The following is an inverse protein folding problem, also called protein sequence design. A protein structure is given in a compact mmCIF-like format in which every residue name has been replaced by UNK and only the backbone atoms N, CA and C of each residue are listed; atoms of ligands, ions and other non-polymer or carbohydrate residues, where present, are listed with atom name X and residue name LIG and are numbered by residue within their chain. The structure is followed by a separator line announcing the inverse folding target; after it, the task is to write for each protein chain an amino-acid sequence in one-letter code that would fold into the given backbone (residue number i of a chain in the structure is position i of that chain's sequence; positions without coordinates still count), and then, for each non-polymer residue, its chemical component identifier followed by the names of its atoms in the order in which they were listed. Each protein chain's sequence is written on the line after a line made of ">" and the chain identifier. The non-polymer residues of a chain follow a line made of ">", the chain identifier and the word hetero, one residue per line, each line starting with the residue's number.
data_IF_260213356665
#
_entry.id   IF_260213356665
#
_cell.length_a   1.000
_cell.length_b   1.000
_cell.length_c   1.000
_cell.angle_alpha   90.00
_cell.angle_beta   90.00
_cell.angle_gamma   90.00
#
_symmetry.space_group_name_H-M   'P 1'
#
loop_
_entity.id
_entity.type
_entity.pdbx_description
1 polymer ?
#
# COMPACT_ATOMS: atom_id res chain seq x y z
N UNK A 1 -25.37 8.53 56.25
CA UNK A 1 -24.66 7.35 55.87
C UNK A 1 -24.23 7.69 54.32
N UNK A 2 -22.83 8.47 54.44
CA UNK A 2 -22.04 8.83 53.13
C UNK A 2 -22.50 7.88 52.06
N UNK A 3 -22.94 8.39 51.03
CA UNK A 3 -23.61 7.72 50.20
C UNK A 3 -21.89 6.87 49.25
N UNK A 4 -21.77 5.83 48.87
CA UNK A 4 -20.60 5.20 48.27
C UNK A 4 -20.67 5.50 46.81
N UNK A 5 -19.84 6.23 46.26
CA UNK A 5 -20.17 6.16 44.42
C UNK A 5 -19.52 4.82 44.31
N UNK A 6 -20.14 4.07 43.19
CA UNK A 6 -19.32 3.44 42.23
C UNK A 6 -19.00 3.81 40.84
N UNK A 7 -17.58 2.97 41.19
CA UNK A 7 -16.80 3.07 39.62
C UNK A 7 -16.77 2.19 38.76
N UNK A 8 -16.43 2.42 37.32
CA UNK A 8 -16.18 1.38 36.52
C UNK A 8 -14.70 1.74 35.67
N UNK A 9 -13.80 0.64 35.68
CA UNK A 9 -12.66 1.32 35.47
C UNK A 9 -12.60 0.32 33.79
N UNK A 10 -12.15 1.21 32.74
CA UNK A 10 -11.77 0.78 31.48
C UNK A 10 -9.80 0.91 31.93
N UNK A 11 -9.67 -0.38 31.09
CA UNK A 11 -7.82 -0.49 30.68
C UNK A 11 -7.58 -1.14 29.84
N UNK A 12 -6.61 0.16 29.10
CA UNK A 12 -5.90 -0.30 27.88
C UNK A 12 -4.96 -1.28 27.43
N UNK A 13 -4.80 -2.68 27.38
CA UNK A 13 -3.93 -3.34 27.36
C UNK A 13 -2.96 -3.76 26.69
N UNK A 14 -1.26 -3.10 26.35
CA UNK A 14 -0.55 -3.36 24.95
C UNK A 14 -0.72 -4.49 24.26
N UNK A 15 -0.63 -4.57 22.75
CA UNK A 15 -0.71 -5.71 22.31
C UNK A 15 0.81 -6.79 22.22
N UNK A 16 0.75 -7.82 22.61
CA UNK A 16 1.51 -8.89 22.72
C UNK A 16 2.42 -8.37 21.15
N UNK A 17 3.66 -7.68 21.32
CA UNK A 17 4.72 -8.44 20.15
C UNK A 17 5.32 -9.56 20.39
N UNK A 18 4.94 -10.51 19.13
CA UNK A 18 5.35 -11.45 18.57
C UNK A 18 7.26 -11.82 19.60
N UNK A 19 7.44 -12.48 20.44
CA UNK A 19 8.67 -13.00 20.99
C UNK A 19 8.76 -11.83 22.31
N UNK A 20 8.13 -10.96 22.85
CA UNK A 20 8.16 -10.53 24.18
C UNK A 20 7.51 -11.34 25.20
N UNK A 21 8.11 -11.32 26.41
CA UNK A 21 7.58 -11.89 27.66
C UNK A 21 6.55 -11.76 28.06
N UNK A 22 5.56 -12.35 28.73
CA UNK A 22 4.50 -12.90 29.08
C UNK A 22 4.45 -11.72 30.54
N UNK A 23 5.37 -11.12 30.92
CA UNK A 23 5.73 -10.36 32.49
C UNK A 23 5.45 -9.41 32.29
N UNK A 24 5.37 -8.40 31.26
CA UNK A 24 5.38 -6.92 31.31
C UNK A 24 4.11 -6.52 30.51
N UNK A 25 3.15 -7.57 30.41
CA UNK A 25 1.80 -7.03 30.13
C UNK A 25 0.81 -7.21 31.54
N UNK A 26 1.10 -8.20 31.96
CA UNK A 26 0.48 -8.02 33.63
C UNK A 26 1.06 -6.96 34.73
N UNK A 27 1.93 -6.76 34.29
CA UNK A 27 3.09 -5.72 35.23
C UNK A 27 2.46 -4.40 34.78
N UNK A 28 2.21 -3.99 33.25
CA UNK A 28 1.59 -3.05 33.11
C UNK A 28 0.07 -2.82 33.56
N UNK A 29 -0.56 -3.35 33.23
CA UNK A 29 -1.89 -3.60 33.71
C UNK A 29 -2.30 -3.47 35.03
N UNK A 30 -1.29 -3.98 35.82
CA UNK A 30 -1.15 -4.26 37.35
C UNK A 30 -1.15 -2.53 37.90
N UNK A 31 -0.31 -1.86 36.95
CA UNK A 31 -0.03 -0.30 37.20
C UNK A 31 -0.70 0.42 36.89
N UNK A 32 -1.58 0.10 35.70
CA UNK A 32 -2.66 1.06 35.35
C UNK A 32 -3.99 0.53 36.37
N UNK A 33 -4.20 -0.75 37.08
CA UNK A 33 -5.06 -0.95 38.06
C UNK A 33 -4.86 0.12 39.74
N UNK A 34 -3.83 -0.48 39.45
CA UNK A 34 -3.29 1.06 40.89
C UNK A 34 -3.34 2.03 40.81
N UNK A 35 -3.21 3.04 39.66
CA UNK A 35 -3.63 3.97 39.36
C UNK A 35 -4.92 4.43 39.64
N UNK A 36 -5.48 3.51 38.90
CA UNK A 36 -7.37 3.41 39.29
C UNK A 36 -7.65 3.24 40.42
N UNK A 37 -7.21 2.55 41.08
CA UNK A 37 -7.54 2.22 42.55
C UNK A 37 -7.03 3.41 43.74
N UNK A 38 -5.97 3.89 43.61
CA UNK A 38 -5.99 5.58 44.22
C UNK A 38 -6.64 6.41 43.63
N UNK A 39 -6.85 6.17 42.47
CA UNK A 39 -8.32 7.59 42.00
C UNK A 39 -9.63 7.52 42.85
N UNK A 40 -9.78 6.38 43.11
CA UNK A 40 -11.28 5.66 43.36
C UNK A 40 -11.15 5.94 45.20
N UNK A 41 -10.08 5.53 45.42
CA UNK A 41 -9.73 5.81 47.01
C UNK A 41 -9.78 7.41 47.67
N UNK A 42 -8.95 8.25 46.45
CA UNK A 42 -9.53 9.44 46.57
C UNK A 42 -10.97 10.30 46.48
N UNK A 43 -11.96 9.15 45.93
CA UNK A 43 -13.32 9.71 45.65
C UNK A 43 -13.88 9.09 46.97
N UNK A 44 -13.53 8.21 47.73
CA UNK A 44 -14.26 7.42 48.80
C UNK A 44 -14.91 6.39 47.57
N UNK A 45 -14.46 6.15 46.55
CA UNK A 45 -15.62 5.10 45.67
C UNK A 45 -15.30 3.91 46.10
N UNK A 46 -16.30 2.56 45.60
CA UNK A 46 -16.21 1.55 45.11
C UNK A 46 -15.90 1.00 43.72
N UNK A 47 -14.77 0.02 42.90
CA UNK A 47 -14.85 -0.16 41.86
C UNK A 47 -16.18 -1.64 42.12
N UNK A 48 -17.14 -1.86 41.17
CA UNK A 48 -17.98 -2.44 40.93
C UNK A 48 -17.20 -3.71 39.60
N UNK A 49 -16.61 -2.95 38.46
CA UNK A 49 -16.21 -3.81 37.37
C UNK A 49 -14.92 -3.18 36.72
N UNK A 50 -13.97 -4.06 36.24
CA UNK A 50 -12.69 -3.31 35.43
C UNK A 50 -13.05 -4.57 34.00
N UNK A 51 -12.62 -3.08 32.70
CA UNK A 51 -12.85 -3.50 31.60
C UNK A 51 -11.47 -3.84 30.84
N UNK A 52 -10.49 -4.50 30.11
CA UNK A 52 -9.68 -4.80 30.02
C UNK A 52 -9.08 -4.73 28.45
N UNK A 53 -9.53 -3.87 27.09
CA UNK A 53 -9.36 -3.86 26.11
C UNK A 53 -7.77 -4.43 25.42
N UNK A 54 -7.80 -5.53 24.93
CA UNK A 54 -6.30 -5.58 23.89
C UNK A 54 -6.09 -5.25 22.47
N UNK A 55 -5.22 -4.30 22.95
CA UNK A 55 -4.56 -3.27 22.05
C UNK A 55 -4.60 -3.60 20.30
N UNK A 56 -5.04 -4.99 20.15
CA UNK A 56 -5.08 -5.46 18.24
C UNK A 56 -6.35 -4.99 17.77
N UNK A 57 -7.07 -3.98 17.48
CA UNK A 57 -8.23 -4.34 17.30
C UNK A 57 -8.54 -3.33 15.84
N UNK A 58 -6.96 -2.94 15.58
CA UNK A 58 -7.07 -1.77 14.50
C UNK A 58 -7.75 -2.24 13.03
N UNK A 59 -7.63 -3.52 12.96
CA UNK A 59 -8.58 -4.12 11.77
C UNK A 59 -9.90 -5.21 12.17
N UNK A 60 -10.61 -4.56 13.32
CA UNK A 60 -11.55 -5.21 13.46
C UNK A 60 -12.92 -3.99 13.02
N UNK A 61 -14.32 -4.92 12.38
CA UNK A 61 -15.29 -4.03 12.42
C UNK A 61 -15.74 -3.48 13.36
N UNK A 62 -15.52 -3.80 14.94
CA UNK A 62 -15.89 -3.09 15.88
C UNK A 62 -14.56 -3.61 17.13
N UNK A 63 -13.55 -1.97 17.04
CA UNK A 63 -12.56 -1.58 17.21
C UNK A 63 -12.38 -1.78 18.26
N UNK A 64 -13.82 -1.39 19.60
CA UNK A 64 -13.42 -1.11 21.23
C UNK A 64 -14.85 -1.99 21.35
N UNK A 65 -15.13 -3.51 21.50
CA UNK A 65 -15.65 -4.18 22.08
C UNK A 65 -15.95 -4.12 23.77
N UNK A 66 -14.79 -3.93 24.42
CA UNK A 66 -14.92 -4.26 26.14
C UNK A 66 -15.14 -2.37 26.32
N UNK A 67 -15.04 -1.65 25.34
CA UNK A 67 -15.26 0.32 26.06
C UNK A 67 -16.69 0.06 25.98
N UNK A 68 -17.51 -0.27 24.90
CA UNK A 68 -18.66 -0.95 25.18
C UNK A 68 -19.58 -1.36 25.99
N UNK A 69 -18.95 -1.95 26.40
CA UNK A 69 -19.61 -3.38 27.33
C UNK A 69 -19.02 -2.33 28.83
N UNK A 70 -18.30 -1.81 28.95
CA UNK A 70 -18.00 -1.09 29.81
C UNK A 70 -19.07 0.21 30.22
N UNK A 71 -19.15 0.92 29.14
CA UNK A 71 -20.35 2.09 29.35
C UNK A 71 -21.46 1.30 29.22
N UNK A 72 -21.91 -0.10 29.01
CA UNK A 72 -22.99 -0.79 28.67
C UNK A 72 -23.03 -0.52 30.37
N UNK A 73 -22.56 -1.26 30.96
CA UNK A 73 -22.25 -1.79 32.40
C UNK A 73 -22.47 -0.57 33.50
N UNK A 74 -21.63 0.48 33.32
CA UNK A 74 -21.24 1.92 33.70
C UNK A 74 -23.17 2.43 34.37
N UNK A 75 -23.45 2.42 32.77
CA UNK A 75 -24.82 3.08 32.45
C UNK A 75 -26.07 2.38 33.50
N UNK A 76 -26.20 1.11 33.61
CA UNK A 76 -26.78 -0.09 34.01
C UNK A 76 -26.85 0.09 35.96
N UNK A 77 -25.81 0.07 35.70
CA UNK A 77 -25.45 0.42 37.32
C UNK A 77 -25.23 1.25 37.95
N UNK A 78 -25.48 2.66 37.28
CA UNK A 78 -25.47 3.68 37.95
C UNK A 78 -24.24 4.36 38.39
N UNK A 79 -23.07 3.49 37.72
CA UNK A 79 -21.87 4.21 38.63
C UNK A 79 -20.59 4.71 37.19
N UNK A 80 -20.16 5.92 37.79
CA UNK A 80 -18.68 6.55 36.85
C UNK A 80 -18.01 5.61 36.39
N UNK A 81 -17.33 6.30 34.76
CA UNK A 81 -16.79 5.40 34.05
C UNK A 81 -15.14 6.06 34.32
N UNK A 82 -14.51 5.60 34.55
CA UNK A 82 -13.22 5.66 34.51
C UNK A 82 -12.02 5.02 33.56
N UNK A 83 -11.46 5.29 33.02
CA UNK A 83 -10.52 5.57 31.87
C UNK A 83 -8.70 5.58 32.42
N UNK A 84 -8.09 4.13 32.27
CA UNK A 84 -6.98 4.55 33.03
C UNK A 84 -5.93 4.99 32.22
N UNK A 85 -6.07 5.20 30.92
CA UNK A 85 -5.03 6.39 30.03
C UNK A 85 -5.62 6.39 28.48
N UNK A 86 -6.14 7.57 28.82
CA UNK A 86 -6.74 8.35 27.25
C UNK A 86 -5.91 9.11 25.87
N UNK A 87 -4.39 9.16 26.90
CA UNK A 87 -3.18 9.95 25.58
C UNK A 87 -3.93 10.27 24.21
N UNK A 88 -3.39 9.83 23.21
CA UNK A 88 -3.79 10.10 22.04
C UNK A 88 -5.16 8.93 21.20
N UNK A 89 -5.69 8.70 22.36
CA UNK A 89 -7.26 8.15 21.68
C UNK A 89 -8.22 9.26 21.72
N UNK A 90 -8.30 10.54 22.12
CA UNK A 90 -9.08 11.44 21.78
C UNK A 90 -9.10 11.98 20.27
N UNK A 91 -8.22 11.78 19.59
CA UNK A 91 -8.38 12.23 18.31
C UNK A 91 -9.03 10.64 17.44
N UNK A 92 -8.88 9.51 17.80
CA UNK A 92 -9.50 8.06 17.32
C UNK A 92 -10.79 8.47 17.35
N UNK A 93 -11.69 8.69 15.85
CA UNK A 93 -12.92 9.31 15.53
C UNK A 93 -13.82 7.70 16.59
N UNK A 94 -13.64 6.91 16.12
CA UNK A 94 -14.25 5.22 16.46
C UNK A 94 -15.11 5.61 18.22
N UNK A 95 -13.42 5.35 18.93
CA UNK A 95 -13.07 5.56 20.30
C UNK A 95 -13.86 7.00 20.94
N UNK A 96 -13.71 7.99 20.25
CA UNK A 96 -14.72 9.05 20.78
C UNK A 96 -15.92 8.59 20.38
N UNK A 97 -16.71 8.55 19.37
CA UNK A 97 -17.75 7.94 18.93
C UNK A 97 -18.45 7.12 20.45
N UNK A 98 -17.95 6.42 20.83
CA UNK A 98 -18.43 5.37 21.75
C UNK A 98 -18.68 6.23 23.00
N UNK A 99 -17.29 7.23 23.42
CA UNK A 99 -17.44 8.41 24.92
C UNK A 99 -18.75 9.00 24.73
N UNK A 100 -19.23 9.23 23.13
CA UNK A 100 -20.32 10.28 22.60
C UNK A 100 -21.61 9.87 23.46
N UNK A 101 -21.67 8.49 23.06
CA UNK A 101 -22.73 7.61 22.78
C UNK A 101 -22.79 7.51 24.53
N UNK A 102 -22.33 7.20 25.71
CA UNK A 102 -22.12 7.64 27.22
C UNK A 102 -22.67 9.24 27.49
N UNK A 103 -21.73 9.67 26.79
CA UNK A 103 -22.68 11.75 27.05
C UNK A 103 -23.96 11.34 26.87
N UNK A 104 -24.34 11.59 25.53
CA UNK A 104 -25.65 10.92 25.24
C UNK A 104 -26.40 11.27 25.97
N UNK A 105 -26.21 9.71 25.87
CA UNK A 105 -27.49 8.95 27.47
C UNK A 105 -27.34 9.89 28.74
N UNK A 106 -26.08 10.44 29.35
CA UNK A 106 -26.07 11.09 30.38
C UNK A 106 -27.11 12.55 30.46
N UNK A 107 -26.83 12.83 28.89
CA UNK A 107 -27.88 14.34 28.98
C UNK A 107 -29.20 14.07 28.80
N UNK A 108 -29.95 12.88 28.71
CA UNK A 108 -31.78 12.76 28.73
C UNK A 108 -32.28 13.30 29.80
N UNK A 109 -33.36 13.34 29.83
CA UNK A 109 -33.79 14.07 31.00
C UNK A 109 -34.64 13.33 31.75
N UNK A 110 -34.49 11.66 31.37
CA UNK A 110 -34.67 10.94 32.56
C UNK A 110 -33.66 9.87 32.82
N UNK A 111 -32.22 10.42 32.54
CA UNK A 111 -31.05 9.79 32.70
C UNK A 111 -30.94 10.06 33.88
N UNK A 112 -29.93 8.92 34.78
CA UNK A 112 -29.53 9.19 36.27
C UNK A 112 -28.61 10.19 36.43
N UNK A 113 -28.96 11.25 36.58
CA UNK A 113 -28.44 12.73 37.08
C UNK A 113 -27.08 12.33 38.05
N UNK A 114 -26.09 12.29 37.37
CA UNK A 114 -24.75 12.05 38.83
C UNK A 114 -23.78 10.88 38.00
N UNK A 115 -23.89 10.41 36.78
CA UNK A 115 -22.61 9.82 35.61
C UNK A 115 -21.44 10.90 35.64
N UNK A 116 -20.10 10.20 35.92
CA UNK A 116 -19.40 11.30 35.40
C UNK A 116 -18.26 10.66 34.64
N UNK A 117 -17.27 10.99 33.59
CA UNK A 117 -16.40 10.78 33.43
C UNK A 117 -14.75 10.85 34.13
N UNK A 118 -13.52 10.24 34.15
CA UNK A 118 -12.53 10.17 35.13
C UNK A 118 -11.74 9.28 33.96
N UNK A 119 -10.09 10.13 33.45
CA UNK A 119 -9.07 10.01 32.97
C UNK A 119 -7.93 9.95 34.01
N UNK A 120 -7.59 8.84 34.47
CA UNK A 120 -5.96 9.33 35.63
C UNK A 120 -5.22 9.90 34.84
N UNK A 121 -5.09 9.35 33.93
CA UNK A 121 -3.61 10.13 33.15
C UNK A 121 -4.04 11.96 33.09
N UNK A 122 -5.06 11.90 32.36
CA UNK A 122 -5.49 13.00 32.18
C UNK A 122 -6.52 14.04 33.07
N UNK A 123 -6.40 14.25 34.38
CA UNK A 123 -7.76 14.79 35.24
C UNK A 123 -8.29 15.59 34.71
N UNK A 124 -8.05 16.72 33.97
CA UNK A 124 -8.70 17.98 32.96
C UNK A 124 -9.62 17.56 32.15
N UNK A 125 -9.78 16.32 31.54
CA UNK A 125 -10.47 15.71 30.93
C UNK A 125 -12.01 15.29 31.28
N UNK A 126 -13.19 15.83 31.59
CA UNK A 126 -14.45 15.61 32.38
C UNK A 126 -15.36 15.39 31.18
N UNK A 127 -16.58 15.05 31.72
CA UNK A 127 -17.97 14.79 30.59
C UNK A 127 -17.94 16.47 29.77
N UNK A 128 -17.82 17.25 30.17
CA UNK A 128 -18.33 18.84 29.65
C UNK A 128 -17.58 18.91 29.17
N UNK A 129 -16.43 18.72 28.63
CA UNK A 129 -15.06 19.36 27.70
C UNK A 129 -14.41 18.64 26.97
N UNK A 130 -15.20 17.11 27.33
CA UNK A 130 -14.45 15.85 26.25
C UNK A 130 -14.79 16.10 24.89
N UNK A 131 -15.72 16.58 24.49
CA UNK A 131 -16.55 17.38 23.06
C UNK A 131 -15.13 18.10 22.59
N UNK A 132 -14.97 19.39 23.04
CA UNK A 132 -14.27 20.00 22.99
C UNK A 132 -12.72 19.67 22.59
N UNK A 133 -12.58 18.76 23.33
CA UNK A 133 -11.14 18.37 23.30
C UNK A 133 -10.94 17.01 22.58
N UNK A 134 -12.18 16.49 21.85
CA UNK A 134 -11.90 15.41 20.77
C UNK A 134 -11.89 16.44 19.47
N UNK A 135 -12.44 17.53 19.48
CA UNK A 135 -12.67 18.59 18.17
C UNK A 135 -11.18 19.14 17.65
N UNK A 136 -10.15 19.22 19.21
CA UNK A 136 -8.97 20.27 18.79
C UNK A 136 -8.12 19.21 18.52
N UNK A 137 -8.53 17.73 19.57
CA UNK A 137 -7.33 16.85 18.89
C UNK A 137 -7.69 16.77 17.41
N UNK A 138 -8.47 16.26 16.90
CA UNK A 138 -9.30 16.48 15.17
C UNK A 138 -8.15 17.19 14.54
N UNK A 139 -8.20 18.93 15.23
CA UNK A 139 -7.81 19.74 14.11
C UNK A 139 -6.56 19.82 14.09
N UNK A 140 -5.60 19.38 15.56
CA UNK A 140 -4.66 19.52 15.45
C UNK A 140 -3.88 18.34 14.30
N UNK A 141 -4.30 17.04 14.25
CA UNK A 141 -4.16 15.84 13.51
C UNK A 141 -4.47 16.68 11.69
N UNK A 142 -5.67 17.30 11.51
CA UNK A 142 -5.61 17.96 10.21
C UNK A 142 -4.47 18.96 9.97
N UNK A 143 -4.20 19.59 10.68
CA UNK A 143 -3.04 20.62 10.46
C UNK A 143 -1.57 20.20 10.73
N UNK A 144 -1.35 18.90 11.27
CA UNK A 144 -0.36 18.20 11.12
C UNK A 144 0.39 17.14 9.55
N UNK A 145 -0.91 16.71 9.22
CA UNK A 145 -0.94 16.10 7.86
C UNK A 145 -0.88 17.35 6.97
N UNK A 146 -1.59 18.93 7.49
CA UNK A 146 -1.36 19.38 6.26
C UNK A 146 0.16 19.70 6.58
N UNK A 147 1.23 20.50 7.18
CA UNK A 147 1.98 21.07 7.47
C UNK A 147 2.93 19.54 6.75
N UNK A 148 2.91 18.32 6.85
CA UNK A 148 3.64 17.08 6.26
C UNK A 148 3.91 17.08 4.26
N UNK A 149 1.83 17.41 4.02
CA UNK A 149 1.97 17.58 2.68
C UNK A 149 2.56 19.07 2.40
N UNK A 150 2.58 20.01 2.95
CA UNK A 150 2.81 20.99 2.26
C UNK A 150 4.68 20.99 2.22
N UNK A 151 5.23 20.20 3.24
CA UNK A 151 6.75 19.88 3.83
C UNK A 151 7.32 18.96 2.41
N UNK A 152 6.30 17.48 2.23
CA UNK A 152 6.29 16.84 0.99
C UNK A 152 6.22 17.70 -0.39
N UNK A 153 5.42 18.92 -0.58
CA UNK A 153 5.40 19.47 -1.69
C UNK A 153 6.38 20.27 -2.22
N UNK A 154 6.79 21.25 -0.90
CA UNK A 154 8.37 22.55 -0.70
C UNK A 154 9.51 21.55 -1.01
N UNK A 155 9.89 20.24 -0.69
CA UNK A 155 11.09 19.30 -0.90
C UNK A 155 11.00 18.62 -2.56
N UNK A 156 11.53 19.21 -3.15
CA UNK A 156 11.72 18.66 -5.14
C UNK A 156 12.28 17.10 -4.62
N UNK A 157 12.88 17.30 -3.50
CA UNK A 157 13.38 15.70 -2.47
C UNK A 157 11.73 15.20 -1.87
N UNK A 158 11.31 14.36 -2.75
CA UNK A 158 10.67 13.44 -1.77
C UNK A 158 11.42 12.94 -0.21
N UNK A 159 10.73 13.71 0.91
CA UNK A 159 11.45 13.10 1.78
C UNK A 159 12.09 11.33 1.97
N UNK A 160 13.57 10.98 1.98
CA UNK A 160 13.73 10.07 1.04
C UNK A 160 15.24 10.82 0.49
N UNK A 161 15.88 9.24 -0.29
CA UNK A 161 17.31 9.65 -0.66
C UNK A 161 17.35 10.45 -2.22
N UNK A 162 17.76 11.44 -1.72
CA UNK A 162 17.35 12.43 -3.62
C UNK A 162 18.22 11.65 -4.70
N UNK A 163 18.70 10.81 -4.81
CA UNK A 163 18.91 9.84 -5.47
C UNK A 163 18.13 8.76 -5.74
N UNK A 164 16.90 8.10 -5.19
CA UNK A 164 15.88 7.50 -5.18
C UNK A 164 15.41 7.76 -6.37
N UNK A 165 15.29 8.66 -7.53
CA UNK A 165 14.45 8.68 -8.61
C UNK A 165 15.17 7.84 -9.15
N UNK A 166 16.82 7.68 -9.62
CA UNK A 166 17.50 7.31 -10.39
C UNK A 166 17.81 5.98 -10.20
N UNK A 167 17.81 5.44 -8.62
CA UNK A 167 17.48 4.30 -8.36
C UNK A 167 16.65 3.73 -8.99
N UNK A 168 15.47 4.13 -8.12
CA UNK A 168 14.36 3.21 -8.85
C UNK A 168 13.90 3.22 -10.11
N UNK A 169 14.43 4.32 -11.27
CA UNK A 169 14.47 4.01 -13.06
C UNK A 169 15.41 2.91 -12.86
N UNK A 170 16.55 2.34 -12.70
CA UNK A 170 17.43 1.51 -12.97
C UNK A 170 16.92 0.51 -12.70
N UNK A 171 16.18 0.41 -11.33
CA UNK A 171 15.56 -0.99 -10.86
C UNK A 171 14.28 -1.69 -11.21
N UNK A 172 13.81 -0.21 -11.87
CA UNK A 172 12.76 -0.63 -12.25
C UNK A 172 12.15 -0.84 -13.55
N UNK A 173 13.21 -0.59 -14.73
CA UNK A 173 13.09 -0.65 -16.46
C UNK A 173 13.30 -2.24 -16.48
N UNK A 174 14.73 -2.81 -15.69
CA UNK A 174 14.69 -4.33 -16.06
C UNK A 174 13.62 -5.18 -14.99
N UNK A 175 12.57 -4.75 -13.90
CA UNK A 175 11.89 -5.11 -13.33
C UNK A 175 10.38 -5.08 -14.66
N UNK A 176 10.38 -4.08 -15.03
CA UNK A 176 9.25 -3.75 -16.09
C UNK A 176 9.28 -5.19 -17.49
N UNK A 177 10.46 -4.91 -17.97
CA UNK A 177 11.14 -5.57 -18.76
C UNK A 177 10.98 -6.76 -18.91
N UNK A 178 11.63 -7.25 -17.76
CA UNK A 178 11.14 -8.98 -16.86
C UNK A 178 9.81 -8.99 -17.36
N UNK A 179 9.00 -8.59 -16.73
CA UNK A 179 7.55 -8.55 -16.65
C UNK A 179 6.58 -8.86 -17.76
N UNK A 180 7.20 -7.89 -18.72
CA UNK A 180 6.94 -7.73 -19.81
C UNK A 180 7.31 -9.43 -20.87
N UNK A 181 8.84 -9.91 -20.90
CA UNK A 181 8.86 -10.86 -21.18
C UNK A 181 8.40 -12.12 -20.53
N UNK A 182 7.92 -12.17 -19.49
CA UNK A 182 7.03 -13.46 -18.44
C UNK A 182 5.82 -13.49 -18.95
N UNK A 183 4.80 -12.04 -19.33
CA UNK A 183 3.95 -12.02 -19.64
C UNK A 183 3.36 -12.43 -21.29
N UNK A 184 4.79 -12.07 -21.99
CA UNK A 184 4.78 -12.87 -23.61
C UNK A 184 4.97 -14.33 -23.47
N UNK A 185 5.32 -14.85 -22.92
CA UNK A 185 5.85 -16.21 -22.52
C UNK A 185 4.98 -16.99 -21.82
N UNK A 186 4.09 -16.59 -21.44
CA UNK A 186 2.53 -17.10 -20.83
C UNK A 186 1.72 -16.99 -21.61
N UNK A 187 1.20 -15.81 -22.22
CA UNK A 187 0.40 -15.62 -23.51
C UNK A 187 -0.29 -16.64 -23.73
N UNK A 188 0.65 -17.78 -24.78
CA UNK A 188 0.22 -18.98 -25.32
C UNK A 188 -0.71 -19.92 -24.13
N UNK A 189 0.18 -20.07 -22.86
CA UNK A 189 -0.60 -21.07 -22.15
C UNK A 189 -1.69 -20.52 -21.25
N UNK A 190 -2.06 -19.05 -20.97
CA UNK A 190 -3.02 -18.70 -20.74
C UNK A 190 -4.04 -18.75 -22.05
N UNK A 191 -3.88 -18.71 -23.20
CA UNK A 191 -4.89 -18.48 -23.94
C UNK A 191 -5.26 -19.76 -23.94
N UNK A 192 -4.69 -20.95 -24.04
CA UNK A 192 -5.00 -22.31 -23.88
C UNK A 192 -6.33 -22.98 -22.90
N UNK A 193 -5.92 -22.26 -22.00
CA UNK A 193 -6.55 -22.21 -20.84
C UNK A 193 -7.93 -21.64 -20.85
N UNK A 194 -8.33 -20.44 -21.31
CA UNK A 194 -9.22 -19.51 -22.10
C UNK A 194 -10.13 -20.01 -22.67
N UNK A 195 -9.40 -20.92 -24.20
CA UNK A 195 -10.02 -21.49 -24.63
C UNK A 195 -10.98 -22.93 -24.96
N UNK A 196 -10.43 -23.48 -22.76
CA UNK A 196 -10.66 -24.60 -22.22
C UNK A 196 -12.25 -23.85 -21.84
N UNK A 197 -12.14 -22.70 -21.45
CA UNK A 197 -13.33 -22.27 -20.79
C UNK A 197 -12.72 -22.17 -18.94
N UNK A 198 -11.69 -22.08 -18.72
CA UNK A 198 -11.13 -22.35 -17.49
C UNK A 198 -11.88 -20.59 -16.79
N UNK A 199 -11.84 -20.76 -15.24
CA UNK A 199 -11.89 -19.80 -14.84
C UNK A 199 -10.77 -19.28 -14.21
N UNK A 200 -10.63 -18.35 -13.79
CA UNK A 200 -9.37 -17.91 -13.38
C UNK A 200 -8.87 -18.30 -12.48
N UNK A 201 -9.19 -19.02 -11.28
CA UNK A 201 -9.03 -19.21 -9.85
C UNK A 201 -8.88 -20.91 -10.33
N UNK A 202 -9.61 -21.60 -11.43
CA UNK A 202 -8.92 -23.23 -12.41
C UNK A 202 -7.58 -22.90 -12.51
N UNK A 203 -7.54 -21.42 -13.95
CA UNK A 203 -6.17 -21.23 -14.18
C UNK A 203 -4.87 -21.49 -13.36
N UNK A 204 -5.21 -20.90 -12.13
CA UNK A 204 -4.14 -20.72 -10.69
C UNK A 204 -4.14 -21.92 -10.53
N UNK A 205 -5.09 -23.01 -10.14
CA UNK A 205 -4.63 -24.19 -9.73
C UNK A 205 -3.96 -25.02 -10.83
N UNK A 206 -4.24 -25.29 -11.94
CA UNK A 206 -3.70 -25.78 -13.40
C UNK A 206 -1.97 -25.23 -13.53
N UNK A 207 -1.92 -24.04 -13.27
CA UNK A 207 -0.06 -23.37 -13.02
C UNK A 207 0.36 -23.91 -12.48
N UNK A 208 -0.41 -24.27 -10.58
CA UNK A 208 0.56 -24.83 -9.62
C UNK A 208 0.69 -26.29 -10.06
N UNK A 209 -0.50 -27.08 -10.72
CA UNK A 209 0.04 -27.92 -10.58
C UNK A 209 0.58 -28.68 -11.78
N UNK A 210 0.48 -28.16 -12.85
CA UNK A 210 1.58 -28.02 -13.71
C UNK A 210 3.19 -27.39 -13.38
N UNK A 211 3.40 -26.93 -12.31
CA UNK A 211 4.58 -26.36 -11.50
C UNK A 211 5.05 -25.59 -12.32
N UNK A 212 4.07 -24.82 -12.97
CA UNK A 212 4.76 -22.88 -13.16
C UNK A 212 4.85 -22.57 -11.81
N UNK A 213 6.50 -21.70 -11.79
CA UNK A 213 6.24 -20.81 -10.64
C UNK A 213 5.96 -19.50 -10.94
N UNK A 214 5.22 -18.62 -9.88
CA UNK A 214 5.23 -17.55 -9.91
C UNK A 214 6.70 -16.22 -9.88
N UNK A 215 6.24 -14.97 -10.70
CA UNK A 215 7.22 -14.38 -11.15
C UNK A 215 8.37 -14.22 -10.26
N UNK A 216 7.84 -13.90 -8.81
CA UNK A 216 8.89 -13.98 -7.42
C UNK A 216 9.32 -15.14 -6.92
N UNK A 217 8.79 -16.09 -7.52
CA UNK A 217 9.11 -17.62 -7.29
C UNK A 217 7.53 -18.47 -6.28
N UNK A 218 7.94 -19.40 -6.24
CA UNK A 218 6.45 -20.31 -5.08
C UNK A 218 5.20 -20.37 -5.84
N UNK A 219 4.42 -20.60 -5.48
CA UNK A 219 3.04 -20.67 -5.79
C UNK A 219 2.36 -19.80 -6.41
N UNK A 220 1.42 -19.89 -7.25
CA UNK A 220 0.40 -18.78 -7.95
C UNK A 220 -0.15 -17.93 -7.07
N UNK A 221 -1.28 -17.08 -7.06
CA UNK A 221 -2.17 -16.76 -6.05
C UNK A 221 -2.67 -15.62 -7.59
N UNK A 222 -4.64 -15.60 -6.95
CA UNK A 222 -5.66 -14.66 -7.76
C UNK A 222 -5.04 -14.09 -8.40
N UNK A 223 -4.93 -13.01 -7.82
CA UNK A 223 -4.07 -11.25 -7.64
C UNK A 223 -2.58 -11.63 -8.77
N UNK A 224 -2.17 -12.37 -8.49
CA UNK A 224 -0.40 -12.33 -9.66
C UNK A 224 -1.13 -12.83 -10.53
N UNK A 225 -2.12 -13.47 -11.39
CA UNK A 225 -2.62 -14.25 -12.53
C UNK A 225 -3.54 -13.01 -13.07
N UNK A 226 -4.17 -12.26 -12.43
CA UNK A 226 -4.62 -11.14 -12.79
C UNK A 226 -3.76 -9.93 -13.23
N UNK A 227 -3.09 -9.58 -12.26
CA UNK A 227 -1.66 -8.83 -13.34
C UNK A 227 -1.17 -9.50 -14.48
N UNK A 228 -0.48 -10.59 -14.38
CA UNK A 228 -0.41 -10.80 -15.81
C UNK A 228 -1.69 -10.86 -16.84
N UNK A 229 -2.41 -11.82 -17.20
CA UNK A 229 -3.86 -11.40 -17.69
C UNK A 229 -3.58 -9.85 -18.69
N UNK A 230 -4.03 -8.86 -17.66
CA UNK A 230 -4.15 -7.51 -17.27
C UNK A 230 -2.85 -7.14 -18.44
N UNK A 231 -1.43 -7.31 -18.16
CA UNK A 231 -0.10 -7.35 -19.13
C UNK A 231 -0.22 -7.66 -20.26
N UNK A 232 -0.90 -9.05 -20.56
CA UNK A 232 -1.01 -9.80 -21.79
C UNK A 232 -2.38 -8.57 -22.62
N UNK A 233 -2.97 -8.66 -22.00
CA UNK A 233 -4.01 -7.79 -22.94
C UNK A 233 -3.76 -6.66 -23.10
N UNK A 234 -2.72 -5.84 -22.56
CA UNK A 234 -2.10 -4.77 -22.93
C UNK A 234 -1.18 -4.96 -23.81
N UNK A 235 -0.35 -5.86 -23.91
CA UNK A 235 0.84 -6.29 -24.74
C UNK A 235 -0.01 -6.12 -26.59
N UNK A 236 -1.02 -7.89 -26.31
CA UNK A 236 -1.43 -7.63 -27.30
C UNK A 236 -1.98 -6.52 -27.98
N UNK A 237 -2.80 -5.79 -26.84
CA UNK A 237 -3.58 -4.40 -27.80
C UNK A 237 -2.53 -3.31 -28.37
N UNK A 238 -1.69 -3.48 -27.79
CA UNK A 238 0.06 -2.40 -28.03
C UNK A 238 0.16 -3.20 -29.58
N UNK A 239 0.42 -4.00 -29.41
CA UNK A 239 1.03 -4.73 -30.81
C UNK A 239 -0.06 -4.94 -31.80
N UNK A 240 -1.22 -5.17 -32.04
CA UNK A 240 -2.45 -5.04 -32.54
C UNK A 240 -3.02 -3.61 -33.25
N UNK A 241 -2.55 -2.48 -32.25
CA UNK A 241 -2.45 -1.09 -32.85
C UNK A 241 -1.32 -0.39 -33.46
N UNK A 242 -0.05 -1.12 -33.30
CA UNK A 242 0.89 -0.16 -33.58
C UNK A 242 0.89 0.65 -35.04
N UNK A 243 1.22 -0.22 -35.82
CA UNK A 243 0.87 -0.13 -37.66
C UNK A 243 -0.70 0.96 -37.73
N UNK A 244 -1.77 0.66 -36.90
CA UNK A 244 -2.91 1.87 -37.29
C UNK A 244 -2.09 3.27 -36.43
N UNK A 245 -1.50 2.84 -35.64
CA UNK A 245 -1.68 4.33 -34.81
C UNK A 245 0.00 4.75 -35.63
N UNK A 246 0.90 3.97 -36.40
CA UNK A 246 1.79 4.87 -37.08
C UNK A 246 1.25 5.39 -37.95
N UNK A 247 0.22 4.78 -38.27
CA UNK A 247 -0.50 5.31 -39.80
C UNK A 247 -0.68 7.07 -39.57
N UNK A 248 -1.41 6.34 -38.61
CA UNK A 248 -2.48 8.04 -38.46
C UNK A 248 -1.21 9.26 -37.93
N UNK A 249 -0.56 9.07 -37.33
CA UNK A 249 1.02 9.87 -37.27
C UNK A 249 1.43 10.45 -37.98
N UNK A 250 1.67 9.88 -39.47
CA UNK A 250 2.09 9.47 -40.50
C UNK A 250 0.91 10.54 -41.43
N UNK A 251 -0.13 11.26 -40.88
CA UNK A 251 -1.24 11.60 -41.42
C UNK A 251 -1.53 13.03 -40.51
N UNK A 252 -0.43 13.13 -39.15
CA UNK A 252 -0.46 14.16 -38.66
C UNK A 252 -1.62 14.38 -37.52
N UNK A 253 -2.36 13.55 -37.06
CA UNK A 253 -3.24 13.74 -36.14
C UNK A 253 -2.53 13.20 -34.75
N UNK A 254 -2.88 14.25 -34.04
CA UNK A 254 -2.94 14.52 -32.29
C UNK A 254 -3.26 13.12 -31.79
N UNK A 255 -3.06 12.86 -30.26
CA UNK A 255 -3.11 11.97 -29.79
C UNK A 255 -4.53 11.69 -29.43
N UNK A 256 -5.12 13.28 -29.13
CA UNK A 256 -6.83 13.07 -29.17
C UNK A 256 -7.98 13.14 -30.13
N UNK A 257 -7.34 12.72 -31.06
CA UNK A 257 -7.79 12.56 -32.84
C UNK A 257 -7.82 11.05 -32.47
N UNK A 258 -6.60 10.76 -32.08
CA UNK A 258 -6.37 9.23 -32.51
C UNK A 258 -7.36 8.30 -31.41
N UNK A 259 -7.56 8.78 -29.93
CA UNK A 259 -8.07 8.38 -29.14
C UNK A 259 -9.74 8.49 -29.49
N UNK A 260 -10.16 9.68 -29.68
CA UNK A 260 -11.67 9.93 -30.75
C UNK A 260 -12.01 8.87 -32.04
N UNK A 261 -11.34 8.92 -32.83
CA UNK A 261 -11.19 7.79 -33.90
C UNK A 261 -11.22 6.40 -33.10
N UNK A 262 -10.79 5.57 -32.25
CA UNK A 262 -10.40 4.13 -31.63
C UNK A 262 -11.90 4.13 -30.40
N UNK A 263 -12.28 5.06 -30.26
CA UNK A 263 -13.93 5.13 -29.46
C UNK A 263 -14.75 4.99 -30.61
N UNK A 264 -14.17 5.41 -32.00
CA UNK A 264 -15.65 6.05 -32.68
C UNK A 264 -15.97 4.71 -33.77
N UNK A 265 -14.36 3.79 -33.81
CA UNK A 265 -14.37 2.30 -34.13
C UNK A 265 -14.55 1.41 -33.70
N UNK A 266 -15.34 1.70 -31.74
CA UNK A 266 -15.59 0.65 -30.59
C UNK A 266 -14.54 -0.20 -30.65
N UNK A 267 -12.93 0.30 -30.93
CA UNK A 267 -11.98 -0.76 -30.48
C UNK A 267 -12.27 -1.08 -28.90
N UNK A 268 -11.91 -2.05 -28.97
CA UNK A 268 -12.01 -2.50 -26.99
C UNK A 268 -10.30 -1.84 -25.95
N UNK A 269 -10.84 -1.07 -25.52
CA UNK A 269 -9.73 -0.80 -24.34
C UNK A 269 -9.63 -1.27 -23.41
N UNK A 270 -8.15 -1.74 -23.14
CA UNK A 270 -7.79 -2.44 -21.95
C UNK A 270 -8.10 -1.74 -20.56
N UNK A 271 -7.68 -0.77 -20.45
CA UNK A 271 -7.40 0.62 -19.26
C UNK A 271 -8.97 0.78 -18.91
N UNK A 272 -8.68 1.08 -17.81
CA UNK A 272 -10.19 1.76 -16.70
C UNK A 272 -11.50 2.34 -17.50
N UNK A 273 -12.69 1.82 -17.03
CA UNK A 273 -13.92 2.84 -17.80
C UNK A 273 -13.78 2.51 -19.65
N UNK A 274 -13.02 1.53 -20.21
CA UNK A 274 -13.31 1.05 -21.55
C UNK A 274 -12.94 1.85 -22.67
N UNK A 275 -12.58 3.37 -22.11
CA UNK A 275 -12.73 4.02 -23.46
C UNK A 275 -11.42 4.75 -23.36
N UNK A 276 -10.75 4.84 -24.97
CA UNK A 276 -9.79 5.39 -25.44
C UNK A 276 -9.51 7.11 -24.59
N UNK A 277 -8.28 7.42 -24.13
CA UNK A 277 -7.98 8.74 -23.48
C UNK A 277 -6.49 9.14 -24.13
N UNK A 278 -6.33 9.69 -24.68
CA UNK A 278 -4.99 11.04 -24.85
C UNK A 278 -4.06 9.59 -24.60
N UNK A 279 -3.80 9.88 -22.69
CA UNK A 279 -2.53 9.28 -21.84
C UNK A 279 -2.71 7.57 -22.32
N UNK A 280 -3.97 7.19 -22.99
CA UNK A 280 -3.91 5.54 -23.24
C UNK A 280 -3.12 5.59 -24.11
N UNK A 281 -3.21 6.13 -25.59
CA UNK A 281 -2.51 6.09 -26.47
C UNK A 281 -1.29 6.37 -26.78
N UNK A 282 -0.41 7.30 -25.90
CA UNK A 282 0.81 7.20 -25.44
C UNK A 282 1.32 6.15 -24.94
N UNK A 283 0.76 5.48 -23.85
CA UNK A 283 0.71 4.08 -23.23
C UNK A 283 1.23 2.82 -24.08
N UNK A 284 0.05 2.59 -24.86
CA UNK A 284 0.03 1.88 -26.16
C UNK A 284 0.99 2.22 -26.94
N UNK A 285 1.08 2.93 -27.57
CA UNK A 285 2.85 3.41 -28.64
C UNK A 285 4.11 3.41 -27.99
N UNK A 286 3.95 3.84 -26.44
CA UNK A 286 5.49 3.38 -25.41
C UNK A 286 5.49 1.91 -25.16
N UNK A 287 3.89 1.26 -25.25
CA UNK A 287 4.08 -0.16 -24.77
C UNK A 287 4.71 -0.83 -26.08
N UNK A 288 4.80 -0.59 -27.35
CA UNK A 288 4.93 -1.26 -28.73
C UNK A 288 6.32 -0.60 -28.86
N UNK A 289 6.79 -0.03 -28.70
CA UNK A 289 7.68 0.78 -28.61
C UNK A 289 9.00 -0.75 -27.32
N UNK A 290 8.37 -0.45 -26.17
CA UNK A 290 9.52 -1.36 -25.46
C UNK A 290 9.21 -2.96 -25.68
N UNK A 291 8.29 -3.35 -26.31
CA UNK A 291 8.07 -4.82 -26.81
C UNK A 291 9.31 -5.22 -27.63
N UNK A 292 9.26 -3.93 -28.64
CA UNK A 292 10.18 -4.16 -29.53
C UNK A 292 11.84 -4.19 -29.39
N UNK A 293 11.92 -3.08 -28.06
CA UNK A 293 13.27 -3.01 -28.04
C UNK A 293 13.57 -4.33 -27.17
N UNK A 294 12.42 -5.25 -26.07
CA UNK A 294 12.90 -6.75 -25.41
C UNK A 294 13.26 -7.42 -26.74
N UNK A 295 12.48 -7.67 -27.80
CA UNK A 295 12.72 -8.93 -28.99
C UNK A 295 14.06 -8.59 -29.86
N UNK A 296 14.09 -7.14 -30.15
CA UNK A 296 16.10 -6.59 -30.18
C UNK A 296 16.93 -7.14 -29.27
N UNK A 297 16.75 -6.85 -28.28
CA UNK A 297 17.49 -7.25 -27.03
C UNK A 297 17.45 -8.95 -27.08
N UNK A 298 16.19 -9.43 -26.99
CA UNK A 298 16.52 -11.17 -27.18
C UNK A 298 16.66 -11.68 -28.23
N UNK A 299 16.76 -11.50 -29.32
CA UNK A 299 17.32 -11.89 -30.82
C UNK A 299 18.91 -11.63 -30.45
N UNK A 300 19.44 -10.04 -30.25
CA UNK A 300 21.04 -10.24 -29.92
C UNK A 300 21.59 -10.99 -28.82
N UNK A 301 20.94 -11.60 -27.90
CA UNK A 301 21.33 -12.14 -26.76
C UNK A 301 21.36 -14.11 -27.65
N UNK A 302 20.44 -14.35 -28.47
CA UNK A 302 20.53 -15.50 -28.98
C UNK A 302 21.64 -15.82 -29.91
N UNK A 303 21.75 -14.63 -30.88
CA UNK A 303 22.72 -14.56 -31.94
C UNK A 303 24.25 -14.45 -30.98
N UNK A 304 24.07 -14.18 -29.70
CA UNK A 304 25.34 -13.99 -28.83
C UNK A 304 25.48 -15.22 -27.97
N UNK A 305 24.53 -16.18 -28.08
CA UNK A 305 24.92 -17.52 -27.05
C UNK A 305 26.11 -18.07 -27.61
N UNK A 306 26.26 -18.99 -28.98
CA UNK A 306 27.49 -19.69 -28.82
C UNK A 306 28.26 -18.90 -28.60
N UNK A 307 28.54 -17.65 -29.11
CA UNK A 307 29.90 -17.02 -28.81
C UNK A 307 30.58 -17.03 -27.10
N UNK A 308 28.89 -17.01 -26.31
CA UNK A 308 29.43 -17.06 -24.90
C UNK A 308 30.02 -18.20 -24.57
N UNK A 309 29.06 -19.44 -25.10
CA UNK A 309 29.61 -20.62 -24.88
C UNK A 309 30.93 -21.25 -25.24
N UNK A 310 31.88 -20.26 -26.38
CA UNK A 310 32.74 -20.95 -26.61
C UNK A 310 33.81 -20.63 -25.77
N UNK A 311 33.79 -19.42 -24.93
CA UNK A 311 34.85 -19.07 -23.97
C UNK A 311 34.68 -19.49 -22.52
N UNK A 312 35.33 -19.34 -22.04
CA UNK A 312 35.33 -19.96 -20.03
C UNK A 312 34.97 -18.52 -19.96
N UNK A 313 34.92 -18.48 -18.61
CA UNK A 313 34.65 -16.47 -18.16
C UNK A 313 36.01 -15.84 -17.72
N UNK A 314 37.28 -16.58 -17.86
CA UNK A 314 38.58 -15.83 -17.61
C UNK A 314 39.08 -15.68 -18.93
N UNK A 315 38.72 -15.90 -20.22
CA UNK A 315 38.97 -15.88 -21.92
C UNK A 315 38.64 -14.96 -22.31
N UNK A 316 37.18 -14.48 -22.07
CA UNK A 316 36.45 -13.50 -22.46
C UNK A 316 36.75 -12.03 -22.50
N UNK A 317 37.97 -11.54 -22.80
CA UNK A 317 37.97 -10.17 -22.36
C UNK A 317 37.40 -9.14 -23.80
N UNK A 318 37.40 -7.78 -23.46
CA UNK A 318 36.75 -6.59 -24.02
C UNK A 318 37.02 -7.03 -26.05
N UNK A 319 38.66 -7.03 -26.04
CA UNK A 319 39.35 -6.94 -27.19
C UNK A 319 38.74 -8.72 -27.82
N UNK A 320 38.97 -9.61 -26.84
CA UNK A 320 38.47 -10.89 -27.77
C UNK A 320 37.03 -10.60 -28.00
N UNK A 321 35.79 -10.03 -27.05
CA UNK A 321 34.66 -10.64 -27.35
C UNK A 321 34.53 -8.90 -28.56
N UNK A 322 34.87 -7.76 -28.35
CA UNK A 322 34.84 -7.06 -29.81
C UNK A 322 34.90 -7.67 -31.03
N UNK A 323 36.36 -8.69 -31.47
CA UNK A 323 36.52 -9.06 -32.15
C UNK A 323 35.83 -10.39 -33.16
N UNK A 324 35.29 -10.96 -31.55
CA UNK A 324 34.20 -12.16 -32.12
C UNK A 324 33.34 -11.97 -32.76
N UNK A 325 32.70 -10.64 -32.27
CA UNK A 325 31.62 -9.72 -32.78
C UNK A 325 31.67 -9.37 -33.48
N UNK A 326 32.72 -8.72 -34.27
CA UNK A 326 32.95 -8.12 -35.87
C UNK A 326 33.13 -9.53 -36.79
N UNK A 327 33.98 -10.34 -36.52
CA UNK A 327 34.02 -11.92 -36.84
C UNK A 327 32.57 -12.74 -37.40
N UNK A 328 31.94 -12.38 -36.58
CA UNK A 328 30.67 -12.85 -36.51
C UNK A 328 29.39 -12.01 -37.37
N UNK A 329 29.69 -10.87 -37.50
CA UNK A 329 28.82 -9.88 -38.12
C UNK A 329 27.94 -9.19 -37.15
N UNK A 330 28.05 -9.34 -36.19
CA UNK A 330 27.14 -9.29 -35.05
C UNK A 330 27.53 -7.73 -34.71
N UNK A 331 26.40 -7.05 -35.25
CA UNK A 331 25.97 -6.12 -34.91
C UNK A 331 25.88 -5.07 -33.28
N UNK A 332 26.02 -4.66 -32.54
CA UNK A 332 25.45 -3.98 -31.45
C UNK A 332 24.12 -3.45 -31.34
N UNK A 333 22.67 -3.53 -30.95
CA UNK A 333 21.92 -2.87 -31.22
C UNK A 333 22.11 -1.49 -30.61
N UNK A 334 21.12 -0.36 -31.25
CA UNK A 334 21.28 1.35 -31.10
C UNK A 334 20.78 1.35 -29.19
N UNK A 335 20.17 0.43 -28.89
CA UNK A 335 19.00 0.53 -27.77
C UNK A 335 20.49 0.24 -26.65
N UNK A 336 21.11 -0.17 -27.18
CA UNK A 336 22.69 -0.26 -25.83
C UNK A 336 23.42 0.69 -25.58
N UNK A 337 23.39 1.62 -26.45
CA UNK A 337 24.69 2.87 -26.64
C UNK A 337 23.82 4.19 -25.52
N UNK A 338 22.54 3.93 -24.76
CA UNK A 338 21.47 5.09 -23.77
C UNK A 338 22.43 5.55 -22.60
N UNK A 339 22.95 4.69 -22.16
CA UNK A 339 23.44 4.32 -20.49
C UNK A 339 24.74 5.46 -20.06
N UNK A 340 25.05 6.05 -21.11
CA UNK A 340 26.81 6.89 -20.71
C UNK A 340 26.14 8.29 -20.89
N UNK A 341 25.57 8.95 -19.90
CA UNK A 341 25.97 10.61 -19.81
C UNK A 341 26.77 11.40 -20.23
N UNK A 342 27.26 12.21 -21.32
CA UNK A 342 27.82 12.88 -21.67
C UNK A 342 29.20 13.16 -20.44
N UNK A 343 30.12 12.97 -20.36
CA UNK A 343 31.10 13.26 -19.06
C UNK A 343 31.24 14.88 -19.33
N UNK A 344 30.63 15.35 -18.90
CA UNK A 344 30.48 16.80 -18.65
C UNK A 344 32.07 17.59 -17.74
N UNK A 345 32.79 16.75 -18.04
CA UNK A 345 34.03 17.52 -17.82
C UNK A 345 35.20 18.36 -18.74
N UNK A 346 34.51 19.49 -18.60
CA UNK A 346 35.16 20.60 -18.83
C UNK A 346 35.10 21.18 -17.56
N UNK A 347 36.43 21.02 -16.71
CA UNK A 347 37.02 21.87 -16.21
C UNK A 347 38.21 22.97 -16.84
N UNK A 348 37.52 23.75 -17.25
CA UNK A 348 38.63 24.78 -17.26
C UNK A 348 39.49 25.35 -15.76
N UNK A 349 40.36 25.03 -16.48
CA UNK A 349 41.76 25.81 -15.50
C UNK A 349 41.34 27.20 -16.33
N UNK A 350 41.31 28.01 -15.34
CA UNK A 350 41.68 29.52 -15.17
C UNK A 350 41.71 30.00 -14.00
#
# INVERSE_FOLDING_TARGET
>A
MEKTENFVAYILAPTKKKGSPLADVNEFIATQESTVKKLIQQKNGQLTKTFIELGDNRRSRHPWPELESAIAFAIASNAHLVISEINHLTANTSFAEQIFKYIDHTSTPNATAGLQLYCCDQAYIQLDNFKAIVAHAKQQRKFHGQLIKEGLTRSHSKSGNPNAINVINKVNKPKIDNAIVFSLILAPVISAYRLQGLSQRKMVSRLNEEGFTAPEGGMWVLSQLQKVIYRITVNETALSLEHQCSKLRELSQTTEEIAEQFNKLSISCPFQNNKWLPENILEIEERAKLIHEILELHEFILTLTPILEKYHLDELNEDVFANELQSAGIEIPETFYHTVPPNNATVTKD
#
